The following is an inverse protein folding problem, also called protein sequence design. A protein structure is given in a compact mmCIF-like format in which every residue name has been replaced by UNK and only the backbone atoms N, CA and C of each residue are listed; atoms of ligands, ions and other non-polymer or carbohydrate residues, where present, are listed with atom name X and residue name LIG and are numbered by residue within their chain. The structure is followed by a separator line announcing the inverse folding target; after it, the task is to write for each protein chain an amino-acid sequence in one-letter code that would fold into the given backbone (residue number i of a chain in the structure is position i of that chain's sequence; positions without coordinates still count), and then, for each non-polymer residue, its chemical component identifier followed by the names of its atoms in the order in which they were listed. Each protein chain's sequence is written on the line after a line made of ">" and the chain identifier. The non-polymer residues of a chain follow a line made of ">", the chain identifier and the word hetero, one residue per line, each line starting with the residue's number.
data_IF_580992440219
#
_entry.id   IF_580992440219
#
_cell.length_a   1.000
_cell.length_b   1.000
_cell.length_c   1.000
_cell.angle_alpha   90.00
_cell.angle_beta   90.00
_cell.angle_gamma   90.00
#
_symmetry.space_group_name_H-M   'P 1'
#
loop_
_entity.id
_entity.type
_entity.pdbx_description
1 polymer ?
#
# COMPACT_ATOMS: atom_id res chain seq x y z
N UNK A 1 18.98 -13.36 -3.40
CA UNK A 1 18.65 -11.93 -3.81
C UNK A 1 17.37 -10.85 -2.86
N UNK A 2 17.45 -9.99 -2.55
CA UNK A 2 16.63 -10.29 -0.95
C UNK A 2 15.65 -8.94 -1.15
N UNK A 3 14.76 -9.07 -1.47
CA UNK A 3 13.35 -8.29 -2.12
C UNK A 3 13.43 -7.41 -0.33
N UNK A 4 13.49 -6.25 0.06
CA UNK A 4 12.63 -5.13 1.04
C UNK A 4 11.75 -3.98 0.25
N UNK A 5 10.78 -3.59 0.39
CA UNK A 5 10.18 -3.11 -0.06
C UNK A 5 10.72 -1.39 0.56
N UNK A 6 10.87 -0.71 -0.97
CA UNK A 6 11.01 1.18 -0.54
C UNK A 6 9.67 1.13 -0.67
N UNK A 7 8.87 2.40 -0.01
CA UNK A 7 7.86 3.18 0.01
C UNK A 7 7.50 4.54 -0.01
N UNK A 8 7.42 5.19 -0.99
CA UNK A 8 7.02 6.52 -0.92
C UNK A 8 5.69 7.23 -0.97
N UNK A 9 5.34 7.92 -0.24
CA UNK A 9 3.95 8.49 -0.49
C UNK A 9 4.05 10.32 -0.09
N UNK A 10 3.26 10.72 -1.09
CA UNK A 10 3.45 12.24 -1.07
C UNK A 10 2.33 12.84 -2.32
N UNK A 11 2.13 14.30 -2.10
CA UNK A 11 1.25 14.72 -3.45
C UNK A 11 2.27 15.60 -4.31
N UNK A 12 2.26 15.58 -5.67
CA UNK A 12 1.76 16.31 -6.82
C UNK A 12 1.05 16.64 -7.48
N UNK A 13 1.77 17.18 -8.85
CA UNK A 13 0.51 17.74 -9.53
C UNK A 13 0.28 17.21 -10.65
N UNK A 14 -0.69 16.61 -11.06
CA UNK A 14 -1.16 15.96 -12.23
C UNK A 14 -0.69 16.96 -13.99
N UNK A 15 -0.36 16.00 -14.66
CA UNK A 15 -0.42 16.89 -16.08
C UNK A 15 -1.37 18.21 -16.34
N UNK A 16 -2.09 17.99 -15.77
CA UNK A 16 -3.34 18.95 -15.47
C UNK A 16 -3.41 20.41 -14.77
N UNK A 17 -1.97 20.25 -13.64
CA UNK A 17 -1.64 20.84 -12.54
C UNK A 17 -2.77 20.68 -11.23
N UNK A 18 -3.53 19.55 -11.07
CA UNK A 18 -4.76 19.69 -10.62
C UNK A 18 -4.10 18.68 -8.92
N UNK A 19 -4.13 19.07 -7.80
CA UNK A 19 -3.39 18.28 -6.78
C UNK A 19 -3.41 16.59 -6.79
N UNK A 20 -2.57 15.69 -6.94
CA UNK A 20 -3.10 14.10 -6.65
C UNK A 20 -2.21 13.91 -5.51
N UNK A 21 -2.61 12.83 -4.49
CA UNK A 21 -1.77 11.93 -3.41
C UNK A 21 -1.05 10.43 -4.66
N UNK A 22 -0.33 10.66 -3.96
CA UNK A 22 0.65 8.99 -4.45
C UNK A 22 1.20 8.17 -3.10
N UNK A 23 0.77 6.80 -3.39
CA UNK A 23 1.70 5.62 -2.77
C UNK A 23 1.92 4.83 -3.53
N UNK A 24 3.47 4.73 -3.49
CA UNK A 24 3.83 3.61 -3.98
C UNK A 24 4.83 3.13 -3.63
N UNK A 25 5.26 1.81 -3.61
CA UNK A 25 5.75 0.83 -2.80
C UNK A 25 6.53 -0.21 -4.02
N UNK A 26 7.49 -0.45 -4.03
CA UNK A 26 8.59 -1.49 -4.81
C UNK A 26 9.41 -2.43 -3.99
N UNK A 27 9.68 -3.20 -4.63
CA UNK A 27 10.24 -4.66 -3.78
C UNK A 27 12.10 -4.57 -4.55
N UNK A 28 13.32 -4.46 -3.93
CA UNK A 28 14.06 -4.00 -4.52
C UNK A 28 15.10 -4.71 -3.63
N UNK A 29 16.44 -5.36 -4.38
CA UNK A 29 16.70 -6.15 -4.02
C UNK A 29 18.37 -5.48 -3.01
N UNK A 30 18.24 -5.98 -1.89
CA UNK A 30 19.21 -5.37 -0.76
C UNK A 30 20.39 -6.77 -0.72
N UNK A 31 21.25 -6.27 -0.25
CA UNK A 31 22.56 -7.32 -0.17
C UNK A 31 22.69 -7.10 0.85
N UNK A 32 23.05 -8.51 1.47
CA UNK A 32 23.52 -8.42 3.20
C UNK A 32 21.95 -9.34 4.42
N UNK A 33 20.79 -9.07 3.62
CA UNK A 33 20.03 -9.49 3.90
C UNK A 33 19.54 -10.70 3.58
N UNK A 34 19.17 -11.89 4.03
CA UNK A 34 18.60 -13.21 4.20
C UNK A 34 17.67 -13.73 3.29
N UNK A 35 17.25 -15.07 2.41
CA UNK A 35 16.49 -15.62 1.95
C UNK A 35 16.48 -16.82 3.48
N UNK A 36 14.47 -16.66 3.73
CA UNK A 36 14.51 -17.58 4.77
C UNK A 36 13.46 -18.69 4.50
N UNK A 37 13.80 -18.94 3.52
CA UNK A 37 12.96 -20.26 2.72
C UNK A 37 13.65 -21.36 3.29
N UNK A 38 14.47 -21.89 4.22
CA UNK A 38 14.62 -22.78 4.95
C UNK A 38 13.75 -22.85 6.62
N UNK A 39 12.83 -21.71 6.73
CA UNK A 39 12.26 -21.78 7.33
C UNK A 39 10.52 -21.61 6.86
N UNK A 40 10.47 -22.41 5.67
CA UNK A 40 9.75 -22.07 4.65
C UNK A 40 8.77 -20.80 4.62
N UNK A 41 9.56 -20.03 4.81
CA UNK A 41 9.15 -18.38 4.32
C UNK A 41 9.62 -17.78 2.74
N UNK A 42 8.15 -17.60 2.25
CA UNK A 42 8.54 -17.56 0.42
C UNK A 42 8.64 -16.25 0.77
N UNK A 43 9.24 -15.46 -0.16
CA UNK A 43 9.09 -13.98 -0.64
C UNK A 43 8.21 -13.53 -1.62
N UNK A 44 7.23 -12.90 -1.24
CA UNK A 44 6.68 -11.66 -2.25
C UNK A 44 7.19 -10.29 -2.55
N UNK A 45 7.31 -10.64 -4.19
CA UNK A 45 7.63 -9.52 -4.96
C UNK A 45 6.48 -8.31 -5.66
N UNK A 46 6.28 -7.11 -5.26
CA UNK A 46 5.35 -6.28 -5.32
C UNK A 46 5.92 -4.87 -6.11
N UNK A 47 5.01 -4.81 -7.20
CA UNK A 47 5.79 -2.87 -7.39
C UNK A 47 4.18 -2.34 -7.64
N UNK A 48 4.04 -1.65 -7.23
CA UNK A 48 2.45 -0.68 -7.09
C UNK A 48 2.46 0.73 -6.93
N UNK A 49 2.01 1.33 -7.47
CA UNK A 49 1.30 2.65 -7.94
C UNK A 49 0.08 2.99 -7.04
N UNK A 50 -0.58 3.51 -6.10
CA UNK A 50 -1.74 4.09 -5.83
C UNK A 50 -1.72 5.58 -6.11
N UNK A 51 -2.78 6.58 -6.64
CA UNK A 51 -2.93 7.65 -6.92
C UNK A 51 -4.21 8.37 -6.29
N UNK A 52 -4.11 8.87 -5.64
CA UNK A 52 -5.80 9.21 -4.79
C UNK A 52 -5.92 10.65 -5.35
N UNK A 53 -7.03 11.25 -6.21
CA UNK A 53 -7.53 12.47 -6.40
C UNK A 53 -8.55 12.68 -5.79
N UNK A 54 -8.91 13.88 -5.53
CA UNK A 54 -9.97 14.37 -4.55
C UNK A 54 -11.15 14.78 -5.85
N UNK A 55 -12.52 14.37 -5.41
CA UNK A 55 -13.33 15.46 -6.56
C UNK A 55 -13.64 16.66 -6.50
N UNK A 56 -14.03 17.68 -7.47
CA UNK A 56 -14.09 18.49 -7.16
C UNK A 56 -15.31 18.72 -5.87
N UNK A 57 -16.08 18.29 -6.10
CA UNK A 57 -17.20 18.08 -4.91
C UNK A 57 -16.90 17.30 -3.43
N UNK A 58 -17.31 18.22 -2.51
CA UNK A 58 -16.77 17.54 -1.03
C UNK A 58 -16.96 16.24 -0.68
N UNK A 59 -16.14 15.29 0.08
CA UNK A 59 -16.08 14.33 0.06
C UNK A 59 -15.90 12.84 -0.28
N UNK A 60 -15.73 13.45 -1.89
CA UNK A 60 -15.69 11.98 -2.63
C UNK A 60 -13.89 12.24 -3.21
N UNK A 61 -13.69 10.85 -3.35
CA UNK A 61 -12.06 10.98 -3.83
C UNK A 61 -12.28 9.48 -5.05
N UNK A 62 -11.35 9.74 -6.32
CA UNK A 62 -11.14 8.78 -7.12
C UNK A 62 -10.06 7.50 -6.61
N UNK A 63 -9.92 6.95 -6.60
CA UNK A 63 -8.53 5.91 -6.61
C UNK A 63 -8.37 4.96 -7.63
N UNK A 64 -7.32 5.50 -8.30
CA UNK A 64 -6.26 4.70 -9.41
C UNK A 64 -5.23 4.01 -8.53
N UNK A 65 -5.18 2.38 -8.92
CA UNK A 65 -4.63 1.50 -8.75
C UNK A 65 -3.96 1.01 -10.06
N UNK A 66 -2.23 0.70 -9.72
CA UNK A 66 -1.53 0.06 -10.98
C UNK A 66 -0.81 -1.05 -10.27
N UNK A 67 -0.42 -2.33 -10.42
CA UNK A 67 1.29 -2.99 -9.81
C UNK A 67 0.92 -4.14 -10.35
N UNK A 68 2.11 -4.91 -9.92
CA UNK A 68 1.96 -6.53 -10.12
C UNK A 68 2.49 -6.70 -8.26
N UNK A 69 2.17 -8.08 -8.30
CA UNK A 69 2.14 -9.12 -7.04
C UNK A 69 2.94 -10.24 -7.74
N UNK A 70 3.81 -10.78 -6.96
CA UNK A 70 4.35 -12.39 -7.43
C UNK A 70 4.05 -13.27 -5.69
N UNK A 71 3.43 -13.83 -5.37
CA UNK A 71 3.20 -14.38 -3.92
C UNK A 71 4.89 -15.23 -4.16
N UNK A 72 5.33 -15.75 -5.12
CA UNK A 72 6.07 -16.83 -5.24
C UNK A 72 5.66 -18.22 -4.62
N UNK A 73 6.57 -19.26 -4.35
CA UNK A 73 6.04 -20.49 -4.13
C UNK A 73 5.33 -21.07 -4.84
N UNK A 74 4.21 -21.96 -4.02
CA UNK A 74 3.15 -22.52 -5.19
C UNK A 74 1.78 -21.46 -5.74
N UNK A 75 2.32 -20.16 -5.20
CA UNK A 75 0.86 -19.57 -5.96
C UNK A 75 1.06 -19.77 -7.36
N UNK A 76 -0.43 -19.08 -7.65
CA UNK A 76 -0.51 -19.36 -9.00
C UNK A 76 -0.09 -17.61 -9.72
N UNK A 77 0.31 -17.24 -10.37
CA UNK A 77 0.21 -15.41 -11.34
C UNK A 77 -1.33 -15.19 -10.85
N UNK A 78 -2.40 -16.15 -11.44
CA UNK A 78 -3.66 -15.54 -10.89
C UNK A 78 -4.26 -15.53 -9.53
N UNK A 79 -3.84 -16.21 -8.73
CA UNK A 79 -3.70 -16.31 -7.58
C UNK A 79 -3.28 -15.00 -6.91
N UNK A 80 -1.47 -14.54 -7.21
CA UNK A 80 -1.27 -13.68 -6.77
C UNK A 80 -1.98 -12.15 -6.93
N UNK A 81 -1.96 -12.32 -8.04
CA UNK A 81 -3.07 -10.84 -8.69
C UNK A 81 -4.34 -10.82 -8.07
N UNK A 82 -5.02 -11.59 -7.86
CA UNK A 82 -6.32 -11.86 -6.84
C UNK A 82 -6.22 -11.42 -5.54
N UNK A 83 -5.11 -11.87 -4.84
CA UNK A 83 -4.81 -11.51 -3.69
C UNK A 83 -4.68 -9.91 -3.63
N UNK A 84 -3.62 -9.14 -4.65
CA UNK A 84 -3.08 -8.11 -4.65
C UNK A 84 -4.19 -7.08 -4.85
N UNK A 85 -5.11 -7.83 -6.00
CA UNK A 85 -6.30 -6.47 -6.24
C UNK A 85 -7.11 -6.40 -4.85
N UNK A 86 -7.64 -7.43 -4.12
CA UNK A 86 -7.94 -7.47 -2.86
C UNK A 86 -7.53 -6.75 -1.95
N UNK A 87 -6.72 -6.70 -1.57
CA UNK A 87 -5.66 -6.02 -0.81
C UNK A 87 -5.61 -4.44 -0.90
N UNK A 88 -5.99 -4.16 -2.47
CA UNK A 88 -5.96 -2.67 -2.95
C UNK A 88 -7.18 -2.29 -2.90
N UNK A 89 -8.41 -3.09 -2.93
CA UNK A 89 -9.56 -2.86 -3.05
C UNK A 89 -9.65 -2.50 -1.09
N UNK A 90 -9.58 -2.85 -0.27
CA UNK A 90 -9.55 -2.60 1.10
C UNK A 90 -8.46 -1.10 1.46
N UNK A 91 -8.64 -0.37 0.42
CA UNK A 91 -8.29 0.96 0.51
C UNK A 91 -9.21 1.62 0.93
N UNK A 92 -10.83 1.38 0.50
CA UNK A 92 -11.99 2.10 1.13
C UNK A 92 -12.23 2.18 2.41
N UNK A 93 -11.50 0.92 3.23
CA UNK A 93 -11.96 0.90 4.65
C UNK A 93 -10.55 1.92 5.13
N UNK A 94 -9.85 2.27 4.14
CA UNK A 94 -8.64 2.58 5.18
C UNK A 94 -9.10 4.37 5.61
N UNK A 95 -10.20 5.26 5.24
CA UNK A 95 -10.89 6.18 5.57
C UNK A 95 -11.02 6.02 6.91
N UNK A 96 -12.09 5.50 7.42
CA UNK A 96 -12.88 4.69 8.47
C UNK A 96 -11.78 4.75 9.48
N UNK A 97 -11.01 3.30 9.13
CA UNK A 97 -9.82 3.15 10.44
C UNK A 97 -8.49 4.03 10.66
N UNK A 98 -8.82 4.99 10.13
CA UNK A 98 -7.44 6.30 9.89
C UNK A 98 -8.39 7.24 10.84
N UNK A 99 -9.60 7.36 11.13
CA UNK A 99 -10.40 7.80 12.01
C UNK A 99 -10.55 7.32 13.47
N UNK A 100 -11.03 6.03 13.63
CA UNK A 100 -11.09 5.10 14.76
C UNK A 100 -9.57 4.74 15.71
N UNK A 101 -8.64 4.79 14.38
CA UNK A 101 -6.81 5.18 14.81
C UNK A 101 -6.85 6.54 15.69
N UNK A 102 -7.17 7.26 14.78
CA UNK A 102 -6.92 9.18 15.35
C UNK A 102 -7.42 9.09 17.09
N UNK A 103 -9.04 8.90 16.47
CA UNK A 103 -9.77 8.63 18.13
C UNK A 103 -9.31 7.99 19.04
N UNK A 104 -8.80 6.46 18.84
CA UNK A 104 -8.06 5.52 20.31
C UNK A 104 -7.18 6.29 20.67
N UNK A 105 -6.06 7.08 19.70
CA UNK A 105 -5.04 7.63 20.01
C UNK A 105 -5.06 9.00 20.88
N UNK A 106 -6.35 9.59 20.48
CA UNK A 106 -6.71 10.83 21.16
C UNK A 106 -7.10 10.16 22.63
N UNK A 107 -8.18 9.42 22.87
CA UNK A 107 -8.44 9.08 24.36
C UNK A 107 -7.13 8.38 24.58
N UNK A 108 -6.17 7.75 24.36
CA UNK A 108 -5.51 6.97 25.30
C UNK A 108 -4.31 8.42 25.47
N UNK A 109 -4.07 9.67 24.38
CA UNK A 109 -3.12 10.34 24.97
C UNK A 109 -3.59 11.39 26.26
N UNK A 110 -5.10 11.27 26.15
CA UNK A 110 -6.27 12.34 27.51
C UNK A 110 -6.68 11.80 28.40
N UNK A 111 -6.84 10.10 28.17
CA UNK A 111 -7.17 9.61 29.62
C UNK A 111 -5.99 9.56 30.56
N UNK A 112 -4.63 9.87 30.33
CA UNK A 112 -3.75 9.69 31.26
C UNK A 112 -3.47 11.45 31.50
N UNK A 113 -4.10 12.25 31.49
CA UNK A 113 -4.38 13.80 31.95
C UNK A 113 -5.30 13.52 32.82
#
# INVERSE_FOLDING_TARGET
>A
MTSAAIESTGTTLDSNGKRVCYFFKHSVEIEGVPEFRKHGLVRLRTSSCRIVRPYDNQGEVRVYFLGYCNSGGHFSSSASTQLFCEVMLDTAQLVEESYMKKMAWFVHVHARR
#
